data_IF_906135985992
#
_entry.id   IF_906135985992
#
_cell.length_a   1.000
_cell.length_b   1.000
_cell.length_c   1.000
_cell.angle_alpha   90.00
_cell.angle_beta   90.00
_cell.angle_gamma   90.00
#
_symmetry.space_group_name_H-M   'P 1'
#
loop_
_entity.id
_entity.type
_entity.pdbx_description
1 polymer ?
#
# COMPACT_ATOMS: atom_id res chain seq x y z
N UNK A 1 -7.31 -30.52 13.30
CA UNK A 1 -7.69 -30.15 11.56
C UNK A 1 -8.04 -28.31 11.73
N UNK A 2 -7.05 -28.02 10.78
CA UNK A 2 -7.44 -26.71 10.57
C UNK A 2 -8.45 -26.31 9.96
N UNK A 3 -9.22 -24.99 10.52
CA UNK A 3 -10.84 -24.37 9.47
C UNK A 3 -10.53 -23.61 9.25
N UNK A 4 -11.30 -23.35 7.77
CA UNK A 4 -10.80 -22.32 7.19
C UNK A 4 -12.41 -21.56 8.21
N UNK A 5 -12.09 -20.05 8.86
CA UNK A 5 -12.87 -19.36 9.16
C UNK A 5 -13.27 -17.97 8.86
N UNK A 6 -12.63 -17.47 7.68
CA UNK A 6 -13.18 -16.53 7.18
C UNK A 6 -12.24 -16.15 5.73
N UNK A 7 -12.70 -15.80 4.42
CA UNK A 7 -12.47 -15.19 3.37
C UNK A 7 -12.53 -13.54 3.41
N UNK A 8 -11.33 -13.05 2.88
CA UNK A 8 -11.63 -11.70 2.64
C UNK A 8 -11.17 -11.70 0.79
N UNK A 9 -11.36 -10.85 0.39
CA UNK A 9 -11.49 -9.66 -0.84
C UNK A 9 -11.09 -8.55 -0.97
N UNK A 10 -10.23 -8.58 -1.69
CA UNK A 10 -9.75 -7.02 -1.71
C UNK A 10 -9.21 -6.57 -2.94
N UNK A 11 -9.50 -5.06 -2.86
CA UNK A 11 -9.38 -4.88 -4.80
C UNK A 11 -10.14 -4.52 -5.59
N UNK A 12 -10.15 -3.68 -7.19
CA UNK A 12 -10.93 -4.11 -7.90
C UNK A 12 -9.55 -3.89 -9.11
N UNK A 13 -9.71 -5.11 -10.31
CA UNK A 13 -8.31 -5.26 -11.12
C UNK A 13 -8.52 -4.08 -12.29
N UNK A 14 -9.79 -3.06 -11.91
CA UNK A 14 -9.64 -1.80 -13.28
C UNK A 14 -9.37 -0.62 -12.46
N UNK A 15 -9.94 -0.41 -11.12
CA UNK A 15 -9.29 0.88 -10.19
C UNK A 15 -8.32 0.62 -8.70
N UNK A 16 -8.48 -0.64 -8.18
CA UNK A 16 -7.79 -0.78 -6.91
C UNK A 16 -6.92 -2.01 -6.77
N UNK A 17 -6.06 -2.39 -8.24
CA UNK A 17 -5.31 -3.81 -8.17
C UNK A 17 -4.47 -3.89 -6.75
N UNK A 18 -4.32 -4.90 -6.04
CA UNK A 18 -3.61 -5.22 -5.02
C UNK A 18 -2.36 -5.57 -5.37
N UNK A 19 -1.16 -5.10 -5.39
CA UNK A 19 0.15 -5.40 -5.50
C UNK A 19 0.71 -5.60 -3.71
N UNK A 20 0.45 -5.41 -3.10
CA UNK A 20 0.82 -6.29 -1.90
C UNK A 20 0.20 -6.82 -0.67
N UNK A 21 0.37 -7.65 0.40
CA UNK A 21 -0.04 -7.60 1.19
C UNK A 21 0.92 -7.81 2.50
N UNK A 22 0.78 -8.05 3.96
CA UNK A 22 1.30 -8.41 4.54
C UNK A 22 0.85 -8.05 5.92
N UNK A 23 0.91 -8.92 7.25
CA UNK A 23 -0.01 -9.68 8.15
C UNK A 23 0.81 -9.30 9.36
N UNK A 24 0.30 -8.49 10.40
CA UNK A 24 0.91 -8.09 11.76
C UNK A 24 0.04 -9.02 12.49
N UNK A 25 0.25 -10.17 12.99
CA UNK A 25 -0.74 -11.49 13.58
C UNK A 25 -0.57 -11.06 14.99
N UNK A 26 0.31 -10.31 15.30
CA UNK A 26 0.72 -10.22 17.22
C UNK A 26 -0.61 -9.21 17.79
N UNK A 27 -1.48 -8.39 16.61
CA UNK A 27 -2.47 -7.21 16.77
C UNK A 27 -3.39 -7.35 15.87
N UNK A 28 -3.08 -8.50 15.21
CA UNK A 28 -4.07 -9.01 14.00
C UNK A 28 -4.75 -8.06 13.12
N UNK A 29 -3.73 -7.22 12.46
CA UNK A 29 -3.61 -6.39 11.33
C UNK A 29 -3.11 -7.08 10.69
N UNK A 30 -4.04 -6.82 9.17
CA UNK A 30 -3.53 -6.85 7.48
C UNK A 30 -3.55 -5.33 6.83
N UNK A 31 -2.01 -5.20 6.40
CA UNK A 31 -1.91 -4.03 5.59
C UNK A 31 -2.12 -4.58 3.78
N UNK A 32 -2.98 -3.72 3.24
CA UNK A 32 -3.01 -3.64 2.02
C UNK A 32 -2.44 -2.65 0.94
N UNK A 33 -1.82 -2.87 0.25
CA UNK A 33 -0.93 -2.36 -0.76
C UNK A 33 -2.22 -1.75 -1.88
N UNK A 34 -2.26 -1.00 -3.01
CA UNK A 34 -2.86 -0.78 -3.78
C UNK A 34 -2.34 0.10 -4.93
N UNK A 35 -2.62 -0.19 -5.87
CA UNK A 35 -1.57 0.74 -6.94
C UNK A 35 -2.56 2.01 -6.89
N UNK A 36 -1.58 2.90 -6.98
CA UNK A 36 -1.95 4.33 -6.83
C UNK A 36 -1.59 5.48 -5.42
N UNK A 37 -1.05 4.58 -4.29
CA UNK A 37 -0.07 4.69 -3.30
C UNK A 37 -1.26 4.65 -2.48
N UNK A 38 -2.23 3.72 -2.25
CA UNK A 38 -2.82 3.81 -1.06
C UNK A 38 -2.81 2.70 -0.52
N UNK A 39 -2.77 2.55 0.58
CA UNK A 39 -2.52 1.70 1.62
C UNK A 39 -3.52 1.42 2.51
N UNK A 40 -4.34 0.49 2.92
CA UNK A 40 -5.36 -0.14 3.27
C UNK A 40 -5.43 -0.78 4.93
N UNK A 41 -6.38 -0.51 6.27
CA UNK A 41 -5.61 -2.08 7.00
C UNK A 41 -6.49 -2.13 7.47
N UNK A 42 -6.48 -3.12 7.98
CA UNK A 42 -7.70 -4.26 8.66
C UNK A 42 -7.59 -4.69 9.99
N UNK A 43 -8.51 -4.68 10.60
CA UNK A 43 -8.53 -5.56 11.41
C UNK A 43 -9.47 -6.54 11.49
N UNK A 44 -8.24 -7.93 11.42
CA UNK A 44 -8.87 -9.28 10.65
C UNK A 44 -10.09 -9.95 11.92
N UNK A 45 -9.59 -9.60 13.36
CA UNK A 45 -10.88 -10.06 14.60
C UNK A 45 -12.45 -9.60 14.38
N UNK A 46 -12.00 -8.30 13.33
CA UNK A 46 -13.76 -7.74 12.74
C UNK A 46 -14.42 -8.41 11.78
N UNK A 47 -15.49 -8.52 11.59
CA UNK A 47 -16.16 -9.16 10.72
C UNK A 47 -16.87 -8.45 9.04
N UNK A 48 -16.18 -7.05 9.41
CA UNK A 48 -16.65 -5.90 8.54
C UNK A 48 -15.36 -5.90 8.08
N UNK A 49 -15.43 -5.44 6.08
CA UNK A 49 -14.70 -5.34 5.36
C UNK A 49 -14.29 -3.65 5.83
N UNK A 50 -14.90 -3.01 6.58
CA UNK A 50 -14.38 -1.35 6.59
C UNK A 50 -12.57 -1.40 6.83
N UNK A 51 -12.27 -0.50 6.47
CA UNK A 51 -11.04 -0.32 6.95
C UNK A 51 -10.63 0.56 8.01
N UNK A 52 -9.82 0.29 9.00
CA UNK A 52 -9.56 0.82 10.15
C UNK A 52 -8.73 2.05 9.83
N UNK A 53 -8.34 2.19 8.75
CA UNK A 53 -7.25 2.81 8.02
C UNK A 53 -6.63 3.17 7.20
N UNK A 54 -7.05 4.35 6.36
CA UNK A 54 -6.25 4.30 4.80
C UNK A 54 -5.11 5.62 4.68
N UNK A 55 -3.80 4.96 4.23
CA UNK A 55 -3.11 6.11 4.08
C UNK A 55 -3.03 6.37 2.52
N UNK A 56 -2.77 7.70 2.56
CA UNK A 56 -2.77 7.80 1.16
C UNK A 56 -1.01 8.84 0.87
N UNK A 57 0.02 8.06 -0.72
CA UNK A 57 0.80 8.62 -0.32
C UNK A 57 1.21 9.54 -1.62
N UNK A 58 -0.18 10.37 -1.74
CA UNK A 58 -0.51 11.52 -2.71
C UNK A 58 -1.04 10.80 -3.81
N UNK A 59 -1.26 11.95 -4.91
CA UNK A 59 -2.10 11.81 -6.42
C UNK A 59 -0.34 11.43 -7.18
N UNK A 60 -0.30 9.83 -6.99
CA UNK A 60 0.36 9.55 -7.68
C UNK A 60 -0.42 8.03 -8.39
N UNK A 61 -1.07 8.05 -9.42
CA UNK A 61 -2.06 7.44 -9.95
C UNK A 61 -1.41 6.13 -10.34
N UNK A 62 -0.35 6.13 -10.93
CA UNK A 62 1.01 5.14 -11.53
C UNK A 62 1.47 4.36 -10.42
N UNK A 63 1.59 4.75 -9.34
CA UNK A 63 2.62 4.14 -8.16
C UNK A 63 2.49 2.84 -8.17
N UNK A 64 2.84 2.23 -8.31
CA UNK A 64 3.15 0.30 -8.47
C UNK A 64 3.70 -0.07 -7.21
N UNK A 65 3.34 -0.40 -5.71
CA UNK A 65 4.27 -0.81 -4.85
C UNK A 65 4.52 -2.53 -5.22
N UNK A 66 5.72 -2.73 -4.79
CA UNK A 66 6.55 -3.74 -5.09
C UNK A 66 7.08 -4.57 -3.52
N UNK A 67 6.87 -3.90 -2.62
CA UNK A 67 7.29 -4.56 -1.21
C UNK A 67 6.76 -3.23 -0.40
N UNK A 68 6.28 -4.32 1.08
CA UNK A 68 5.26 -3.14 2.05
C UNK A 68 6.40 -4.58 3.21
N UNK A 69 5.96 -3.37 4.50
CA UNK A 69 6.80 -3.42 5.87
C UNK A 69 5.83 -3.42 6.57
N UNK A 70 5.60 -3.91 7.98
CA UNK A 70 4.34 -3.49 8.67
C UNK A 70 4.68 -3.99 10.29
N UNK A 71 4.89 -3.26 11.14
CA UNK A 71 5.15 -3.26 12.13
C UNK A 71 4.20 -2.55 13.08
N UNK A 72 4.43 -2.28 14.34
CA UNK A 72 3.01 -2.24 15.18
C UNK A 72 3.27 -0.93 15.87
N UNK A 73 4.19 0.18 15.28
CA UNK A 73 3.97 1.87 14.84
C UNK A 73 4.32 2.35 13.49
N UNK A 74 5.02 1.18 12.80
CA UNK A 74 5.62 2.21 11.05
C UNK A 74 4.85 1.13 10.38
N UNK A 75 5.12 1.91 9.19
CA UNK A 75 4.39 1.65 7.55
C UNK A 75 5.66 1.84 6.93
N UNK A 76 5.95 0.63 6.03
CA UNK A 76 6.67 0.88 4.67
C UNK A 76 5.89 0.78 3.68
N UNK A 77 6.24 1.49 2.62
CA UNK A 77 6.34 0.93 0.97
C UNK A 77 7.12 1.34 0.39
N UNK A 78 7.55 0.56 -0.24
CA UNK A 78 8.37 0.77 -1.70
C UNK A 78 7.56 0.69 -3.32
N UNK A 79 7.75 1.41 -4.36
CA UNK A 79 7.34 0.90 -5.35
C UNK A 79 7.69 2.03 -6.72
N UNK A 80 7.80 1.26 -7.63
CA UNK A 80 8.05 1.80 -8.72
C UNK A 80 7.93 2.05 -9.98
N UNK A 81 6.75 2.86 -10.18
CA UNK A 81 6.49 4.18 -11.19
C UNK A 81 5.68 5.35 -10.17
N UNK A 82 6.35 6.06 -9.89
CA UNK A 82 7.70 6.45 -9.75
C UNK A 82 8.75 5.78 -8.81
N UNK A 83 9.75 5.78 -8.76
CA UNK A 83 10.31 5.16 -7.96
C UNK A 83 10.35 5.99 -6.65
N UNK A 84 9.76 5.62 -5.49
CA UNK A 84 9.19 6.09 -4.41
C UNK A 84 9.22 4.84 -3.21
N UNK A 85 9.69 5.84 -2.17
CA UNK A 85 9.94 4.83 -0.45
C UNK A 85 8.62 6.20 0.34
N UNK A 86 7.68 5.33 0.91
CA UNK A 86 6.47 6.36 2.13
C UNK A 86 6.77 5.66 3.21
N UNK A 87 6.84 5.97 3.88
CA UNK A 87 7.07 5.87 5.10
C UNK A 87 5.86 6.36 6.43
N UNK A 88 5.18 5.57 7.49
CA UNK A 88 3.98 6.01 8.29
C UNK A 88 4.40 5.59 9.14
N UNK A 89 4.05 6.88 10.24
CA UNK A 89 3.25 5.98 11.74
C UNK A 89 1.98 5.88 11.12
N UNK A 90 1.22 4.49 11.15
CA UNK A 90 0.13 3.87 10.15
C UNK A 90 -0.81 4.62 11.78
N UNK A 91 -0.98 4.05 12.94
CA UNK A 91 -1.87 4.44 13.83
C UNK A 91 -2.15 5.60 13.98
N UNK A 92 -1.34 6.83 14.08
CA UNK A 92 -1.30 8.26 14.01
C UNK A 92 -1.59 8.90 12.58
N UNK A 93 -1.62 7.80 11.54
CA UNK A 93 -1.36 8.68 10.25
C UNK A 93 -1.01 9.55 9.82
N UNK A 94 0.75 9.26 9.89
CA UNK A 94 1.42 10.56 10.19
C UNK A 94 2.84 10.03 9.23
N UNK A 95 2.83 10.39 7.82
CA UNK A 95 4.00 10.27 6.91
C UNK A 95 5.29 10.76 7.58
N UNK A 96 5.89 10.13 7.31
CA UNK A 96 7.48 10.54 7.99
C UNK A 96 8.27 10.50 7.20
N UNK A 97 8.07 10.23 6.02
CA UNK A 97 9.02 10.30 4.95
C UNK A 97 8.60 10.18 3.46
N UNK A 98 9.00 10.66 2.44
CA UNK A 98 8.78 10.79 1.34
C UNK A 98 9.96 10.69 0.07
N UNK A 99 11.20 10.00 -0.26
CA UNK A 99 11.82 9.54 -0.61
C UNK A 99 11.06 9.68 -2.08
N UNK A 100 11.29 10.55 -2.79
CA UNK A 100 10.93 9.93 -4.24
C UNK A 100 12.46 10.11 -5.18
N UNK A 101 13.39 8.95 -5.71
CA UNK A 101 14.11 8.69 -6.68
C UNK A 101 13.88 9.24 -8.65
N UNK A 102 13.94 10.43 -8.37
CA UNK A 102 13.46 11.26 -9.87
C UNK A 102 14.42 10.76 -10.83
N UNK A 103 15.35 10.03 -10.85
CA UNK A 103 16.40 9.07 -11.82
C UNK A 103 15.69 8.18 -13.44
N UNK A 104 14.59 8.06 -12.85
CA UNK A 104 13.68 7.63 -14.15
C UNK A 104 12.13 8.59 -14.49
N UNK A 105 12.30 9.56 -14.57
CA UNK A 105 10.89 10.17 -14.52
C UNK A 105 11.82 10.78 -16.15
N UNK A 106 13.38 10.96 -16.40
CA UNK A 106 13.32 11.80 -17.77
C UNK A 106 13.39 10.71 -18.52
N UNK A 107 13.14 9.34 -18.64
CA UNK A 107 13.52 8.67 -20.00
C UNK A 107 11.84 7.85 -20.16
N UNK A 108 10.96 8.76 -19.81
CA UNK A 108 9.56 8.02 -19.91
C UNK A 108 8.45 9.08 -20.22
N UNK A 109 8.85 10.57 -20.22
CA UNK A 109 8.02 11.62 -20.69
C UNK A 109 8.51 12.31 -21.79
N UNK A 110 9.72 11.40 -22.63
CA UNK A 110 9.58 12.40 -24.17
C UNK A 110 7.99 11.52 -25.06
N UNK A 111 7.10 12.25 -25.34
CA UNK A 111 6.49 11.81 -26.25
C UNK A 111 7.23 11.11 -27.28
N UNK A 112 7.10 10.49 -28.26
CA UNK A 112 7.89 9.42 -29.70
C UNK A 112 7.99 11.18 -30.89
N UNK A 113 9.11 11.39 -31.13
CA UNK A 113 9.11 12.59 -31.80
C UNK A 113 8.74 11.93 -33.17
N UNK A 114 7.58 12.58 -33.96
CA UNK A 114 7.43 12.07 -35.38
C UNK A 114 6.22 11.29 -35.37
#
# INVERSE_FOLDING_TARGET
GFRLVSTWNFGDPVHNSVECIDILPEINILAVAMCGSKCVFYDINEQSNDPIQVLKGGNHPWFVPDSIALSQDYFAVSGRKPSAVFIWNWRKGVRLSNRVNYEMIESSFLPPLF
#
